data_IF_919132049975
#
_entry.id   IF_919132049975
#
_cell.length_a   1.000
_cell.length_b   1.000
_cell.length_c   1.000
_cell.angle_alpha   90.00
_cell.angle_beta   90.00
_cell.angle_gamma   90.00
#
_symmetry.space_group_name_H-M   'P 1'
#
loop_
_entity.id
_entity.type
_entity.pdbx_description
1 polymer ?
#
# COMPACT_ATOMS: atom_id res chain seq x y z
N UNK A 1 -9.27 16.59 -0.96
CA UNK A 1 -7.60 16.23 -0.70
C UNK A 1 -6.89 17.36 -1.07
N UNK A 2 -6.58 18.39 0.07
CA UNK A 2 -5.53 19.28 -1.65
C UNK A 2 -4.40 18.26 -1.72
N UNK A 3 -3.60 18.45 -2.93
CA UNK A 3 -2.70 17.96 -3.50
C UNK A 3 -1.24 18.23 -2.91
N UNK A 4 -0.80 16.69 -2.41
CA UNK A 4 0.96 17.37 -1.48
C UNK A 4 1.71 18.02 -2.39
N UNK A 5 1.35 18.11 -3.77
CA UNK A 5 2.66 18.89 -4.64
C UNK A 5 1.97 19.45 -5.78
N UNK A 6 2.47 20.12 -6.68
CA UNK A 6 2.37 20.06 -8.24
C UNK A 6 3.37 19.78 -8.92
N UNK A 7 3.46 19.41 -9.64
CA UNK A 7 4.37 19.04 -11.13
C UNK A 7 5.35 20.23 -11.32
N UNK A 8 4.91 21.51 -10.94
CA UNK A 8 5.97 22.65 -11.03
C UNK A 8 6.63 22.60 -9.80
N UNK A 9 6.79 21.84 -8.96
CA UNK A 9 7.76 22.16 -7.77
C UNK A 9 8.73 21.36 -7.80
N UNK A 10 10.30 22.10 -7.39
CA UNK A 10 11.32 21.70 -7.42
C UNK A 10 11.23 19.84 -6.79
N UNK A 11 11.08 19.95 -5.30
CA UNK A 11 10.96 18.81 -4.55
C UNK A 11 12.16 18.75 -4.37
N UNK A 12 12.70 17.59 -3.10
CA UNK A 12 13.81 17.32 -3.26
C UNK A 12 15.07 17.11 -3.93
N UNK A 13 16.12 17.42 -4.19
CA UNK A 13 17.55 17.32 -5.04
C UNK A 13 18.01 16.10 -5.09
N UNK A 14 18.93 15.38 -6.47
CA UNK A 14 19.50 14.61 -6.40
C UNK A 14 20.15 14.27 -5.29
N UNK A 15 21.37 15.15 -5.50
CA UNK A 15 22.20 15.50 -3.77
C UNK A 15 21.79 14.98 -2.71
N UNK A 16 20.60 15.88 -2.17
CA UNK A 16 19.79 15.36 -0.40
C UNK A 16 18.82 13.64 -1.09
N UNK A 17 18.59 13.19 -2.25
CA UNK A 17 18.46 11.67 -2.35
C UNK A 17 19.75 11.00 -2.19
N UNK A 18 20.71 11.42 -2.72
CA UNK A 18 21.96 10.41 -2.48
C UNK A 18 22.60 10.34 -1.11
N UNK A 19 21.90 11.17 0.06
CA UNK A 19 22.80 11.02 1.24
C UNK A 19 21.29 10.06 2.04
N UNK A 20 20.43 9.90 0.95
CA UNK A 20 19.22 9.02 2.33
C UNK A 20 19.33 8.14 1.90
N UNK A 21 18.48 6.77 2.49
CA UNK A 21 18.33 5.05 2.57
C UNK A 21 18.92 4.82 1.10
N UNK A 22 18.67 5.17 0.10
CA UNK A 22 18.53 5.10 -1.00
C UNK A 22 19.84 4.43 -1.78
N UNK A 23 20.67 4.68 -1.41
CA UNK A 23 22.53 4.25 -1.71
C UNK A 23 22.61 2.52 -1.79
N UNK A 24 22.14 2.58 -0.35
CA UNK A 24 22.39 1.62 0.57
C UNK A 24 21.52 0.22 0.99
N UNK A 25 20.38 0.53 -0.29
CA UNK A 25 19.55 -0.55 -0.35
C UNK A 25 19.72 -1.72 -1.13
N UNK A 26 18.75 -2.93 -0.34
CA UNK A 26 19.42 -4.28 -1.01
C UNK A 26 18.93 -4.70 -2.66
N UNK A 27 19.93 -5.85 -3.60
CA UNK A 27 18.66 -5.72 -4.83
C UNK A 27 17.77 -6.42 -5.20
N UNK A 28 17.08 -5.83 -5.65
CA UNK A 28 15.64 -6.54 -5.97
C UNK A 28 15.91 -7.90 -6.36
N UNK A 29 14.99 -8.75 -5.78
CA UNK A 29 14.95 -10.21 -6.38
C UNK A 29 13.88 -10.35 -7.64
N UNK A 30 14.03 -10.86 -8.70
CA UNK A 30 13.44 -11.22 -10.04
C UNK A 30 12.72 -12.49 -9.97
N UNK A 31 12.09 -12.87 -9.17
CA UNK A 31 11.17 -13.81 -8.78
C UNK A 31 9.76 -14.28 -8.52
N UNK A 32 8.98 -14.97 -8.19
CA UNK A 32 7.81 -14.91 -8.01
C UNK A 32 7.84 -15.11 -6.07
N UNK A 33 6.56 -15.34 -5.22
CA UNK A 33 6.79 -15.65 -3.87
C UNK A 33 7.44 -17.15 -3.79
N UNK A 34 7.29 -18.20 -4.96
CA UNK A 34 7.18 -19.17 -4.65
C UNK A 34 9.07 -19.63 -4.95
N UNK A 35 9.85 -18.47 -5.54
CA UNK A 35 10.78 -18.53 -5.79
C UNK A 35 11.43 -18.54 -7.20
N UNK A 36 10.38 -18.74 -8.26
CA UNK A 36 10.42 -19.49 -9.22
C UNK A 36 11.17 -17.78 -10.03
N UNK A 37 12.49 -17.91 -10.67
CA UNK A 37 12.71 -16.87 -11.61
C UNK A 37 11.80 -16.49 -13.07
N UNK A 38 12.19 -14.92 -12.74
CA UNK A 38 11.27 -14.34 -13.88
C UNK A 38 10.41 -15.33 -15.46
N UNK A 39 9.75 -14.95 -15.69
CA UNK A 39 9.25 -15.62 -16.93
C UNK A 39 8.20 -14.32 -17.73
N UNK A 40 7.47 -13.93 -16.54
CA UNK A 40 6.47 -13.14 -17.18
C UNK A 40 6.70 -11.53 -16.07
N UNK A 41 6.90 -10.43 -16.71
CA UNK A 41 6.59 -9.03 -16.32
C UNK A 41 5.71 -8.49 -16.78
N UNK A 42 4.76 -7.91 -15.42
CA UNK A 42 2.71 -7.14 -15.87
C UNK A 42 3.87 -6.09 -15.35
N UNK A 43 3.46 -4.60 -16.22
CA UNK A 43 3.46 -3.69 -15.75
C UNK A 43 2.27 -3.33 -15.90
N UNK A 44 2.09 -2.04 -14.43
CA UNK A 44 0.39 -1.61 -14.76
C UNK A 44 1.27 0.58 -14.32
N UNK A 45 0.63 0.51 -15.51
CA UNK A 45 1.01 1.97 -15.52
C UNK A 45 -0.33 2.78 -14.94
N UNK A 46 -0.55 4.29 -14.35
CA UNK A 46 -1.73 4.59 -14.30
C UNK A 46 -1.81 5.70 -15.36
N UNK A 47 -0.93 6.24 -16.12
CA UNK A 47 -0.86 6.75 -17.36
C UNK A 47 0.39 6.22 -17.86
N UNK A 48 -0.15 6.49 -19.62
CA UNK A 48 1.31 6.36 -20.54
C UNK A 48 2.60 7.32 -19.94
N UNK A 49 3.79 7.02 -19.70
CA UNK A 49 5.12 7.28 -19.39
C UNK A 49 5.68 7.05 -18.05
N UNK A 50 4.22 6.18 -16.79
CA UNK A 50 4.92 5.49 -15.50
C UNK A 50 5.75 4.40 -15.36
N UNK A 51 5.25 3.42 -16.31
CA UNK A 51 5.99 2.38 -16.74
C UNK A 51 7.35 2.27 -17.21
N UNK A 52 7.57 3.83 -18.11
CA UNK A 52 8.96 3.71 -18.26
C UNK A 52 9.82 4.39 -17.40
N UNK A 53 8.97 5.30 -16.55
CA UNK A 53 10.00 5.91 -15.55
C UNK A 53 9.92 5.16 -14.27
N UNK A 54 9.00 4.44 -13.46
CA UNK A 54 9.24 3.65 -12.57
C UNK A 54 9.69 2.04 -12.97
N UNK A 55 9.71 1.77 -13.88
CA UNK A 55 10.12 0.20 -14.04
C UNK A 55 10.52 -0.23 -15.76
N UNK A 56 11.25 1.06 -16.40
CA UNK A 56 12.00 0.93 -17.74
C UNK A 56 13.10 -0.01 -17.82
N UNK A 57 14.03 0.03 -16.82
CA UNK A 57 15.26 -0.57 -16.56
C UNK A 57 14.80 -2.21 -16.26
N UNK A 58 13.76 -2.08 -15.63
CA UNK A 58 13.12 -3.67 -15.26
C UNK A 58 12.36 -4.25 -16.76
N UNK A 59 11.83 -3.54 -17.32
CA UNK A 59 11.51 -4.36 -18.64
C UNK A 59 12.47 -4.34 -19.64
N UNK A 60 13.92 -3.54 -19.65
CA UNK A 60 15.25 -3.71 -20.29
C UNK A 60 15.65 -5.43 -19.68
N UNK A 61 15.81 -5.29 -18.46
CA UNK A 61 16.37 -6.38 -17.82
C UNK A 61 15.21 -7.82 -18.28
N UNK A 62 13.97 -7.71 -18.56
CA UNK A 62 13.19 -8.61 -19.14
C UNK A 62 13.14 -9.00 -20.15
N UNK A 63 13.55 -8.23 -21.22
CA UNK A 63 14.24 -8.28 -22.14
C UNK A 63 15.26 -9.17 -22.25
N UNK A 64 16.08 -9.28 -21.64
CA UNK A 64 17.88 -9.76 -21.62
C UNK A 64 17.34 -11.19 -21.05
N UNK A 65 16.53 -11.02 -19.92
CA UNK A 65 16.32 -12.60 -19.40
C UNK A 65 15.26 -13.62 -19.91
N UNK A 66 15.20 -13.16 -21.51
CA UNK A 66 13.65 -13.48 -21.94
C UNK A 66 12.36 -13.49 -21.31
N UNK A 67 12.79 -13.21 -20.56
CA UNK A 67 10.83 -13.23 -19.76
C UNK A 67 10.06 -12.56 -20.93
N UNK A 68 8.42 -12.81 -20.59
CA UNK A 68 7.55 -11.95 -21.76
C UNK A 68 7.03 -10.60 -21.11
N UNK A 69 6.60 -9.58 -21.11
CA UNK A 69 6.39 -8.03 -21.13
C UNK A 69 4.99 -7.90 -21.19
N UNK A 70 3.99 -7.67 -20.35
CA UNK A 70 2.54 -6.79 -20.67
C UNK A 70 2.60 -5.73 -19.61
N UNK A 71 2.26 -4.87 -20.75
CA UNK A 71 2.06 -3.16 -20.16
C UNK A 71 0.89 -3.36 -19.88
N UNK A 72 0.12 -2.73 -18.93
CA UNK A 72 -1.30 -2.30 -18.72
C UNK A 72 -1.39 -1.28 -18.39
N UNK A 73 -1.69 -0.15 -18.87
CA UNK A 73 -2.27 1.14 -18.73
C UNK A 73 -3.36 1.60 -18.82
N UNK A 74 -3.72 2.22 -17.29
CA UNK A 74 -5.28 2.50 -16.91
C UNK A 74 -5.68 3.42 -17.46
N UNK A 75 -5.70 4.66 -17.95
CA UNK A 75 -5.84 5.79 -18.57
C UNK A 75 -4.96 6.07 -19.46
N UNK A 76 -5.45 6.60 -20.06
CA UNK A 76 -4.55 7.58 -21.59
C UNK A 76 -3.78 8.88 -20.94
N UNK A 77 -4.31 8.93 -20.53
CA UNK A 77 -3.69 10.49 -19.76
C UNK A 77 -3.97 11.94 -20.25
N UNK A 78 -5.13 11.77 -20.78
CA UNK A 78 -6.25 12.73 -21.67
C UNK A 78 -6.23 14.14 -20.64
N UNK A 79 -6.10 14.07 -19.14
CA UNK A 79 -6.09 14.96 -18.72
C UNK A 79 -4.47 15.64 -18.14
N UNK A 80 -3.86 15.16 -18.72
CA UNK A 80 -2.21 16.13 -18.42
C UNK A 80 -2.14 17.45 -18.55
N UNK A 81 -3.12 17.73 -19.86
CA UNK A 81 -3.16 19.35 -19.91
C UNK A 81 -4.86 19.59 -20.56
N UNK A 82 -5.39 20.06 -18.90
CA UNK A 82 -6.40 20.72 -18.77
C UNK A 82 -6.78 21.94 -19.23
N UNK A 83 -5.95 22.89 -19.37
CA UNK A 83 -5.68 24.32 -20.54
C UNK A 83 -5.01 24.61 -21.36
N UNK A 84 -4.65 23.06 -22.27
CA UNK A 84 -4.24 23.20 -23.77
C UNK A 84 -5.09 24.03 -24.75
N UNK A 85 -4.65 25.13 -25.22
CA UNK A 85 -5.97 25.57 -26.49
C UNK A 85 -5.26 24.86 -27.23
N UNK A 86 -4.22 23.90 -27.60
CA UNK A 86 -3.75 23.50 -28.94
C UNK A 86 -4.18 21.79 -29.43
N UNK A 87 -4.12 20.93 -27.64
CA UNK A 87 -4.45 19.54 -27.98
C UNK A 87 -5.63 19.09 -26.62
N UNK A 88 -6.69 18.96 -27.30
CA UNK A 88 -7.97 18.56 -26.66
C UNK A 88 -7.43 17.34 -26.21
N UNK A 89 -8.90 17.24 -24.97
CA UNK A 89 -8.58 15.15 -24.46
C UNK A 89 -7.95 14.36 -25.53
N UNK A 90 -9.06 14.11 -26.67
CA UNK A 90 -9.05 13.02 -27.11
C UNK A 90 -7.73 12.79 -28.11
N UNK A 91 -7.54 14.20 -28.63
CA UNK A 91 -6.06 14.01 -29.16
C UNK A 91 -5.11 13.76 -28.84
N UNK A 92 -5.23 14.59 -27.10
CA UNK A 92 -3.50 13.47 -25.82
C UNK A 92 -3.78 12.27 -26.17
N UNK A 93 -5.04 11.87 -25.59
CA UNK A 93 -5.08 10.53 -25.51
C UNK A 93 -4.49 9.78 -26.76
N UNK A 94 -4.68 9.93 -28.24
CA UNK A 94 -4.04 9.02 -29.25
C UNK A 94 -2.98 9.52 -29.39
N UNK A 95 -1.90 10.34 -29.14
CA UNK A 95 -0.82 10.54 -28.91
C UNK A 95 -0.19 9.93 -28.04
N UNK A 96 -0.65 10.09 -26.68
CA UNK A 96 -0.02 9.22 -25.65
C UNK A 96 0.24 7.63 -25.95
N UNK A 97 -0.74 7.18 -26.42
CA UNK A 97 -1.30 5.90 -26.98
C UNK A 97 -0.37 5.29 -27.55
N UNK A 98 0.30 6.11 -28.38
CA UNK A 98 0.98 6.27 -29.73
C UNK A 98 2.91 6.03 -29.32
N UNK A 99 2.69 7.16 -28.08
CA UNK A 99 4.50 7.55 -27.43
C UNK A 99 4.31 6.07 -26.89
N UNK A 100 3.57 5.40 -25.82
CA UNK A 100 3.52 4.41 -24.90
C UNK A 100 4.08 2.93 -25.79
N UNK A 101 3.51 3.07 -26.56
CA UNK A 101 3.82 1.54 -27.93
C UNK A 101 5.50 1.54 -28.01
N UNK A 102 5.58 3.03 -28.79
CA UNK A 102 7.17 3.33 -29.07
C UNK A 102 7.91 3.18 -27.99
N UNK A 103 7.69 3.54 -26.46
CA UNK A 103 8.21 3.48 -25.96
C UNK A 103 8.53 2.29 -24.74
N UNK A 104 7.85 1.36 -24.98
CA UNK A 104 7.45 -0.01 -24.72
C UNK A 104 8.32 -0.91 -25.88
N UNK A 105 8.34 -0.84 -27.04
CA UNK A 105 9.45 -1.20 -28.25
C UNK A 105 10.54 -0.75 -28.04
N UNK A 106 10.78 0.34 -27.42
CA UNK A 106 12.27 0.54 -26.89
C UNK A 106 13.36 -0.60 -25.96
N UNK A 107 12.06 -0.30 -25.12
CA UNK A 107 12.54 -1.26 -23.57
C UNK A 107 12.32 -2.63 -23.68
N UNK A 108 11.26 -3.31 -25.03
CA UNK A 108 10.75 -5.00 -24.66
C UNK A 108 10.14 -4.99 -26.29
N UNK A 109 11.23 -5.54 -27.44
CA UNK A 109 10.05 -5.41 -28.52
C UNK A 109 9.73 -6.04 -28.73
N UNK A 110 8.77 -7.32 -28.14
CA UNK A 110 7.64 -7.79 -28.08
C UNK A 110 7.13 -7.65 -26.93
N UNK A 111 6.69 -6.37 -26.10
CA UNK A 111 6.24 -5.84 -25.14
C UNK A 111 4.41 -6.19 -25.76
N UNK A 112 3.68 -6.83 -24.62
CA UNK A 112 2.33 -6.55 -25.82
C UNK A 112 1.57 -4.93 -24.47
N UNK A 113 1.10 -3.77 -24.99
CA UNK A 113 0.71 -3.27 -24.90
C UNK A 113 -0.73 -3.18 -24.73
N UNK A 114 -1.81 -3.23 -23.65
CA UNK A 114 -2.84 -2.78 -23.15
C UNK A 114 -3.61 -1.61 -22.53
N UNK A 115 -4.17 -0.80 -23.59
CA UNK A 115 -4.77 0.13 -22.69
C UNK A 115 -6.62 0.25 -22.12
N UNK A 116 -6.56 0.21 -21.12
CA UNK A 116 -7.98 0.23 -20.13
C UNK A 116 -8.82 1.61 -20.69
N UNK A 117 -8.09 2.25 -21.07
CA UNK A 117 -9.39 3.54 -21.35
C UNK A 117 -10.00 4.17 -20.53
N UNK A 118 -9.24 3.87 -19.08
CA UNK A 118 -10.65 4.73 -17.84
C UNK A 118 -10.35 6.32 -17.67
N UNK A 119 -11.14 6.63 -17.32
CA UNK A 119 -11.26 8.37 -17.32
C UNK A 119 -10.00 8.41 -16.28
N UNK A 120 -8.70 9.58 -16.86
CA UNK A 120 -7.89 9.84 -16.02
C UNK A 120 -8.82 10.93 -14.82
N UNK A 121 -8.11 11.08 -14.16
CA UNK A 121 -7.85 11.44 -12.51
C UNK A 121 -9.11 11.21 -11.87
N UNK A 122 -9.71 9.71 -12.09
CA UNK A 122 -11.04 9.21 -11.47
C UNK A 122 -10.78 7.82 -11.29
N UNK A 123 -9.22 7.35 -11.19
CA UNK A 123 -8.75 5.95 -11.14
C UNK A 123 -9.50 5.08 -10.11
N UNK A 124 -9.25 5.93 -9.06
CA UNK A 124 -10.13 5.51 -7.35
C UNK A 124 -11.53 5.16 -7.60
N UNK A 125 -12.02 5.61 -8.67
CA UNK A 125 -14.09 4.61 -8.85
C UNK A 125 -13.49 3.32 -9.50
N UNK A 126 -12.37 2.91 -10.08
CA UNK A 126 -12.55 1.88 -11.07
C UNK A 126 -11.68 1.24 -10.63
N UNK A 127 -10.69 0.63 -9.43
CA UNK A 127 -10.01 -0.19 -8.62
C UNK A 127 -10.40 -1.59 -9.26
N UNK A 128 -12.12 -1.41 -8.91
CA UNK A 128 -11.94 -2.79 -9.59
C UNK A 128 -11.87 -3.56 -10.93
N UNK A 129 -11.74 -2.88 -11.46
CA UNK A 129 -11.86 -2.59 -13.14
C UNK A 129 -9.99 -3.19 -13.41
N UNK A 130 -9.19 -2.65 -12.92
CA UNK A 130 -8.17 -2.66 -13.24
C UNK A 130 -7.45 -3.89 -12.07
N UNK A 131 -8.13 -3.87 -10.98
CA UNK A 131 -7.87 -5.86 -10.39
C UNK A 131 -8.27 -6.67 -11.36
N UNK A 132 -9.11 -6.73 -12.05
CA UNK A 132 -9.97 -7.47 -12.76
C UNK A 132 -8.86 -7.72 -14.24
N UNK A 133 -8.39 -6.83 -14.88
CA UNK A 133 -7.66 -6.78 -15.83
C UNK A 133 -6.49 -7.24 -15.54
N UNK A 134 -5.27 -7.08 -14.09
CA UNK A 134 -4.48 -7.51 -13.46
C UNK A 134 -4.37 -9.45 -13.73
N UNK A 135 -5.63 -9.90 -12.65
CA UNK A 135 -5.63 -11.25 -12.19
C UNK A 135 -5.29 -12.37 -13.28
N UNK A 136 -6.29 -11.75 -14.50
CA UNK A 136 -6.11 -12.65 -15.28
C UNK A 136 -4.35 -12.83 -16.06
N UNK A 137 -3.55 -11.87 -15.74
CA UNK A 137 -2.14 -12.37 -16.21
C UNK A 137 -1.08 -12.74 -15.02
N UNK A 138 -1.80 -13.27 -13.59
CA UNK A 138 -0.61 -13.22 -12.58
C UNK A 138 -0.78 -14.34 -12.07
N UNK A 139 -1.52 -15.62 -12.79
CA UNK A 139 -1.60 -17.04 -12.36
C UNK A 139 -0.50 -17.63 -13.06
N UNK A 140 0.36 -17.23 -13.45
CA UNK A 140 1.23 -18.03 -14.06
C UNK A 140 2.64 -18.14 -13.32
N UNK A 141 3.42 -19.15 -13.01
CA UNK A 141 4.74 -19.26 -12.20
C UNK A 141 5.73 -18.65 -12.52
N UNK A 142 6.49 -17.50 -12.03
CA UNK A 142 7.51 -16.44 -12.65
C UNK A 142 7.01 -15.31 -13.16
N UNK A 143 5.84 -14.86 -12.33
CA UNK A 143 5.31 -13.72 -12.57
C UNK A 143 5.66 -12.66 -11.47
N UNK A 144 5.91 -11.62 -12.27
CA UNK A 144 6.13 -10.29 -11.00
C UNK A 144 5.49 -9.48 -11.53
N UNK A 145 4.93 -8.50 -10.84
CA UNK A 145 3.63 -7.22 -10.82
C UNK A 145 4.54 -5.66 -10.69
N UNK A 146 4.79 -5.48 -11.35
CA UNK A 146 5.29 -3.88 -11.10
C UNK A 146 4.39 -2.64 -11.75
N UNK A 147 3.91 -1.52 -10.51
CA UNK A 147 3.24 -0.89 -10.49
C UNK A 147 3.30 0.59 -9.60
N UNK A 148 2.99 1.29 -9.48
CA UNK A 148 2.95 2.49 -9.09
C UNK A 148 2.69 2.20 -7.41
N UNK A 149 3.33 3.09 -6.80
CA UNK A 149 3.24 3.00 -5.32
C UNK A 149 1.85 3.16 -4.90
N UNK A 150 0.98 2.41 -4.04
CA UNK A 150 -0.12 3.00 -3.27
C UNK A 150 0.04 3.92 -1.95
N UNK A 151 0.97 4.67 -2.13
CA UNK A 151 1.09 5.91 -1.63
C UNK A 151 2.21 7.14 -2.08
N UNK A 152 1.78 7.17 -3.40
CA UNK A 152 2.78 7.88 -4.02
C UNK A 152 2.48 9.23 -4.26
N UNK A 153 1.10 10.00 -3.47
CA UNK A 153 0.58 10.95 -3.62
C UNK A 153 -0.32 11.92 -4.46
N UNK A 154 -0.15 11.32 -5.89
CA UNK A 154 -1.17 10.98 -6.98
C UNK A 154 -2.10 10.38 -6.79
N UNK A 155 -3.56 10.74 -7.10
CA UNK A 155 -4.57 9.93 -6.43
C UNK A 155 -4.62 8.59 -7.53
N UNK A 156 -4.64 8.18 -8.79
CA UNK A 156 -4.37 7.25 -9.80
C UNK A 156 -3.30 6.58 -9.62
N UNK A 157 -2.33 7.45 -9.13
CA UNK A 157 -1.10 6.01 -8.82
C UNK A 157 -1.43 5.32 -7.85
N UNK A 158 -1.95 5.72 -6.54
CA UNK A 158 -2.24 5.59 -4.95
C UNK A 158 -3.61 4.44 -5.72
N UNK A 159 -4.49 4.86 -6.21
CA UNK A 159 -5.61 3.89 -6.81
C UNK A 159 -5.36 2.57 -7.64
N UNK A 160 -4.50 2.51 -8.58
CA UNK A 160 -3.10 1.60 -9.33
C UNK A 160 -2.95 0.77 -8.23
N UNK A 161 -1.57 1.73 -7.74
CA UNK A 161 -1.16 0.71 -6.46
C UNK A 161 -1.95 -0.36 -5.51
N UNK A 162 -2.81 0.43 -5.14
CA UNK A 162 -3.88 -0.50 -4.33
C UNK A 162 -4.78 -1.66 -5.05
N UNK A 163 -5.53 -1.28 -6.22
CA UNK A 163 -6.00 -2.47 -7.69
C UNK A 163 -4.52 -3.21 -7.71
N UNK A 164 -3.77 -3.21 -7.62
CA UNK A 164 -2.32 -4.40 -7.51
C UNK A 164 -2.18 -4.81 -6.67
N UNK A 165 -1.73 -4.53 -5.47
CA UNK A 165 -2.22 -5.20 -3.87
C UNK A 165 -3.39 -5.95 -3.82
N UNK A 166 -4.61 -5.48 -4.50
CA UNK A 166 -5.77 -6.65 -4.35
C UNK A 166 -5.30 -7.63 -5.53
N UNK A 167 -5.06 -7.23 -6.87
CA UNK A 167 -4.91 -7.96 -8.28
C UNK A 167 -4.24 -9.18 -7.36
N UNK A 168 -2.99 -9.17 -6.26
CA UNK A 168 -2.10 -10.52 -6.09
C UNK A 168 -2.16 -11.25 -5.15
N UNK A 169 -3.87 -11.23 -4.00
CA UNK A 169 -4.10 -11.98 -3.74
C UNK A 169 -4.51 -13.09 -4.09
N UNK A 170 -4.08 -14.24 -3.00
CA UNK A 170 -4.20 -15.55 -3.94
C UNK A 170 -3.33 -15.69 -4.76
N UNK A 171 -2.28 -15.18 -5.49
CA UNK A 171 -1.37 -15.50 -6.64
C UNK A 171 -0.30 -15.57 -5.86
N UNK A 172 0.97 -16.33 -6.83
CA UNK A 172 2.67 -16.53 -6.64
C UNK A 172 3.19 -15.19 -6.84
N UNK A 173 2.35 -14.53 -7.69
CA UNK A 173 2.79 -13.46 -7.84
C UNK A 173 3.57 -12.16 -7.21
N UNK A 174 4.66 -11.97 -7.25
CA UNK A 174 5.59 -10.49 -6.35
C UNK A 174 5.44 -9.51 -6.46
N UNK A 175 4.78 -8.73 -6.04
CA UNK A 175 4.23 -7.37 -6.41
C UNK A 175 5.74 -6.30 -6.01
N UNK A 176 6.12 -5.87 -6.86
CA UNK A 176 6.97 -4.19 -6.53
C UNK A 176 6.38 -3.09 -6.94
N UNK A 177 6.55 -2.10 -6.17
CA UNK A 177 5.74 -0.93 -6.33
C UNK A 177 6.57 0.10 -6.40
N UNK A 178 6.96 1.06 -7.39
CA UNK A 178 7.93 1.65 -8.34
C UNK A 178 6.85 3.64 -7.73
N UNK A 179 7.67 4.10 -6.78
CA UNK A 179 7.65 5.44 -6.58
C UNK A 179 7.80 6.33 -7.90
N UNK A 180 7.09 7.10 -8.13
CA UNK A 180 6.72 8.61 -9.48
C UNK A 180 6.76 9.54 -8.87
N UNK A 181 5.89 9.99 -8.01
CA UNK A 181 5.63 11.40 -7.67
C UNK A 181 6.39 11.80 -6.22
N UNK A 182 6.45 10.13 -5.31
CA UNK A 182 6.96 10.84 -3.75
C UNK A 182 8.36 11.09 -4.29
N UNK A 183 8.87 11.06 -5.37
CA UNK A 183 10.39 11.56 -5.53
C UNK A 183 10.24 13.42 -5.59
N UNK A 184 9.38 13.67 -5.61
CA UNK A 184 8.83 15.51 -5.68
C UNK A 184 8.67 15.63 -4.07
N UNK A 185 7.62 14.95 -3.03
CA UNK A 185 7.38 15.50 -2.21
C UNK A 185 7.78 14.68 -1.04
N UNK A 186 7.94 13.34 -1.08
CA UNK A 186 8.41 12.63 0.36
C UNK A 186 10.27 13.20 0.88
N UNK A 187 9.79 13.05 2.31
CA UNK A 187 10.86 12.92 2.77
C UNK A 187 11.15 11.64 3.54
N UNK A 188 12.37 11.56 4.16
CA UNK A 188 12.84 9.88 4.54
C UNK A 188 11.93 9.17 5.65
N UNK A 189 11.16 9.73 6.46
CA UNK A 189 10.53 8.96 7.52
C UNK A 189 9.28 8.59 6.53
N UNK A 190 8.43 9.36 5.19
CA UNK A 190 7.70 8.67 4.27
C UNK A 190 7.86 7.64 3.50
N UNK A 191 8.96 7.45 3.42
CA UNK A 191 9.68 5.90 2.74
C UNK A 191 9.55 5.00 3.34
N UNK A 192 9.30 3.67 3.08
CA UNK A 192 9.17 2.54 3.89
C UNK A 192 10.44 1.80 3.35
N UNK A 193 11.33 2.35 4.05
CA UNK A 193 13.26 1.62 3.33
C UNK A 193 13.37 0.23 3.96
N UNK A 194 12.53 -0.31 5.03
CA UNK A 194 13.32 -1.34 4.86
C UNK A 194 12.24 -2.66 4.13
N UNK A 195 11.01 -2.24 3.23
CA UNK A 195 10.92 -2.56 2.14
C UNK A 195 11.15 -2.52 1.10
N UNK A 196 12.26 -1.11 1.00
CA UNK A 196 13.07 -0.83 -0.43
C UNK A 196 13.47 -1.95 -0.66
N UNK A 197 14.14 -2.25 -2.43
CA UNK A 197 14.82 -3.17 -2.98
C UNK A 197 15.56 -1.75 -4.20
N UNK A 198 16.29 -1.95 -5.09
CA UNK A 198 17.04 -1.11 -5.98
C UNK A 198 17.62 -2.81 -6.86
N UNK A 199 17.50 -2.12 -8.05
CA UNK A 199 17.62 -2.68 -9.50
C UNK A 199 18.80 -1.76 -9.90
N UNK A 200 19.88 -2.72 -10.12
CA UNK A 200 21.33 -1.44 -11.07
C UNK A 200 21.00 -1.91 -12.07
N UNK A 201 20.89 -1.21 -12.48
CA UNK A 201 21.13 -0.71 -14.44
C UNK A 201 22.24 -0.97 -15.40
N UNK A 202 22.45 -1.26 -16.19
CA UNK A 202 23.30 -1.88 -16.97
C UNK A 202 23.42 -0.52 -17.88
N UNK A 203 24.75 -0.51 -18.71
CA UNK A 203 24.63 1.29 -19.53
C UNK A 203 23.99 0.61 -20.83
N UNK A 204 23.52 -0.56 -21.15
CA UNK A 204 22.69 -0.84 -22.26
C UNK A 204 20.70 -0.95 -21.94
N UNK A 205 20.76 -1.01 -20.50
CA UNK A 205 19.21 -0.89 -20.22
C UNK A 205 19.18 0.63 -19.98
N UNK A 206 19.77 1.36 -19.40
CA UNK A 206 19.62 2.64 -19.16
C UNK A 206 19.58 3.47 -20.63
N UNK A 207 20.51 3.11 -21.86
CA UNK A 207 20.42 3.86 -23.21
C UNK A 207 19.02 3.13 -23.58
N UNK A 208 18.18 2.00 -22.88
CA UNK A 208 17.17 1.69 -23.67
C UNK A 208 16.27 2.15 -23.19
N UNK A 209 16.38 3.04 -21.56
CA UNK A 209 15.35 3.59 -21.01
C UNK A 209 15.39 4.89 -21.29
N UNK A 210 16.05 5.53 -21.34
CA UNK A 210 16.69 7.07 -22.37
C UNK A 210 15.57 7.10 -23.39
N UNK A 211 16.32 5.91 -24.15
CA UNK A 211 15.47 6.27 -25.68
C UNK A 211 13.56 6.08 -25.51
N UNK A 212 13.32 5.36 -24.33
CA UNK A 212 11.93 4.99 -24.55
C UNK A 212 11.27 6.14 -23.61
N UNK A 213 11.61 7.12 -22.70
CA UNK A 213 11.73 7.99 -22.47
C UNK A 213 11.45 9.25 -23.46
N UNK A 214 12.33 9.00 -24.65
CA UNK A 214 12.19 10.25 -25.31
C UNK A 214 11.36 10.53 -26.19
N UNK A 215 10.86 9.16 -26.34
CA UNK A 215 9.33 8.71 -26.75
C UNK A 215 8.12 9.57 -26.41
N UNK A 216 7.52 9.68 -25.14
CA UNK A 216 7.36 10.06 -24.49
C UNK A 216 7.11 11.92 -24.74
N UNK A 217 6.94 12.25 -25.80
CA UNK A 217 7.19 13.98 -26.41
C UNK A 217 6.33 14.87 -25.98
N UNK A 218 4.87 14.13 -25.44
CA UNK A 218 3.98 15.14 -25.00
C UNK A 218 4.31 15.44 -23.65
N UNK A 219 4.93 14.66 -23.06
CA UNK A 219 5.62 14.41 -21.31
C UNK A 219 6.80 15.40 -21.10
N UNK A 220 7.76 15.21 -21.61
CA UNK A 220 8.94 15.48 -21.83
C UNK A 220 9.45 17.32 -22.33
N UNK A 221 8.71 17.25 -23.00
CA UNK A 221 8.52 18.69 -24.01
C UNK A 221 7.18 19.14 -24.01
N UNK A 222 7.31 20.69 -24.19
CA UNK A 222 6.08 21.75 -24.29
C UNK A 222 4.90 20.82 -25.75
N UNK A 223 3.87 21.26 -25.86
CA UNK A 223 2.90 20.13 -26.71
C UNK A 223 3.40 21.67 -27.93
N UNK A 224 3.17 22.65 -27.24
CA UNK A 224 3.25 24.66 -28.45
C UNK A 224 3.98 25.48 -27.78
N UNK A 225 4.32 26.61 -28.52
CA UNK A 225 4.49 27.69 -27.53
C UNK A 225 3.54 28.39 -26.68
N UNK A 226 2.18 27.90 -26.75
CA UNK A 226 0.93 28.43 -26.06
C UNK A 226 1.07 27.94 -24.99
N UNK A 227 0.48 29.54 -23.23
CA UNK A 227 0.11 29.05 -22.41
C UNK A 227 -1.09 27.67 -21.92
N UNK A 228 -0.52 27.00 -20.92
CA UNK A 228 -1.35 25.29 -20.90
C UNK A 228 -0.49 24.64 -21.29
N UNK A 229 0.30 24.63 -22.46
CA UNK A 229 0.97 23.78 -23.65
C UNK A 229 2.38 23.23 -23.10
N UNK A 230 2.94 23.45 -21.69
CA UNK A 230 3.97 23.61 -21.11
C UNK A 230 4.08 22.02 -20.81
N UNK A 231 5.76 21.12 -20.56
CA UNK A 231 5.94 20.34 -20.38
C UNK A 231 5.42 20.01 -18.88
N UNK A 232 5.28 18.29 -18.23
CA UNK A 232 4.67 17.96 -17.22
C UNK A 232 6.01 16.98 -16.63
N UNK A 233 7.13 16.83 -17.20
CA UNK A 233 7.55 16.12 -16.86
C UNK A 233 9.32 17.36 -16.97
N UNK A 234 9.50 17.67 -15.77
CA UNK A 234 10.30 18.85 -15.79
C UNK A 234 12.04 18.40 -15.99
N UNK A 235 12.87 18.79 -16.00
CA UNK A 235 14.26 18.30 -16.21
C UNK A 235 14.66 17.54 -14.83
N UNK A 236 14.01 18.31 -13.87
CA UNK A 236 14.66 18.10 -12.24
C UNK A 236 13.73 16.92 -12.08
N UNK A 237 12.47 16.97 -12.53
CA UNK A 237 11.83 15.31 -12.34
C UNK A 237 12.39 14.03 -12.99
N UNK A 238 12.70 14.51 -14.71
CA UNK A 238 12.70 13.53 -14.98
C UNK A 238 14.93 13.15 -14.73
N UNK A 239 15.36 13.86 -14.37
CA UNK A 239 16.98 13.48 -13.32
C UNK A 239 16.85 12.36 -12.44
N UNK A 240 15.58 12.34 -11.68
CA UNK A 240 15.34 11.19 -10.88
C UNK A 240 15.23 9.97 -11.43
N UNK A 241 14.57 9.88 -12.68
CA UNK A 241 14.78 8.78 -13.51
C UNK A 241 15.29 7.83 -14.52
N UNK A 242 16.90 9.11 -14.49
CA UNK A 242 17.97 8.74 -15.07
C UNK A 242 19.35 7.96 -14.34
N UNK A 243 18.72 7.88 -13.05
CA UNK A 243 19.78 7.40 -12.13
C UNK A 243 20.08 6.07 -12.64
N UNK A 244 21.56 5.83 -12.42
CA UNK A 244 22.09 4.17 -12.53
C UNK A 244 21.23 2.94 -11.83
N UNK A 245 20.13 2.89 -11.82
CA UNK A 245 19.25 2.08 -10.94
C UNK A 245 17.65 2.22 -10.95
N UNK A 246 16.95 1.71 -10.53
CA UNK A 246 15.23 1.53 -9.99
C UNK A 246 14.99 1.40 -8.97
N UNK A 247 14.25 1.69 -8.20
CA UNK A 247 13.69 1.83 -6.55
C UNK A 247 12.49 1.26 -6.18
N UNK A 248 12.31 -0.19 -6.00
CA UNK A 248 10.96 -0.42 -6.02
C UNK A 248 10.72 -0.40 -3.53
N UNK A 249 9.36 -0.74 -4.47
CA UNK A 249 8.75 -0.60 -2.57
C UNK A 249 8.59 -2.30 -2.57
N UNK A 250 9.10 -3.67 -2.17
CA UNK A 250 8.82 -4.98 -2.28
C UNK A 250 7.76 -5.38 -0.90
N UNK A 251 6.96 -5.93 -1.87
CA UNK A 251 5.66 -6.20 -0.33
C UNK A 251 6.47 -7.36 0.27
N UNK A 252 6.93 -8.18 -0.18
CA UNK A 252 7.36 -9.51 0.36
C UNK A 252 8.42 -8.90 1.44
N UNK A 253 9.31 -8.57 0.83
CA UNK A 253 10.55 -7.83 1.56
C UNK A 253 10.14 -7.38 3.12
N UNK A 254 8.89 -6.09 3.28
CA UNK A 254 8.19 -5.45 4.15
C UNK A 254 7.67 -7.03 5.14
N UNK A 255 7.26 -7.36 4.62
CA UNK A 255 6.45 -8.66 5.42
C UNK A 255 7.76 -9.64 5.85
N UNK A 256 8.59 -9.75 4.98
CA UNK A 256 9.36 -11.08 5.54
C UNK A 256 10.36 -10.48 6.78
N UNK A 257 10.28 -8.99 7.44
CA UNK A 257 10.73 -8.65 8.73
C UNK A 257 9.82 -9.57 9.44
N UNK A 258 8.63 -9.54 9.88
CA UNK A 258 7.43 -9.86 10.82
C UNK A 258 7.59 -11.37 10.45
N UNK A 259 7.99 -12.12 9.26
CA UNK A 259 8.04 -13.00 9.42
C UNK A 259 8.78 -13.65 9.87
N UNK A 260 10.63 -13.24 9.58
CA UNK A 260 11.72 -13.50 10.67
C UNK A 260 11.47 -13.60 12.03
N UNK A 261 11.06 -12.35 12.38
CA UNK A 261 10.60 -12.30 13.67
C UNK A 261 10.05 -13.54 14.35
N UNK A 262 8.75 -13.71 14.07
CA UNK A 262 7.94 -14.73 14.35
C UNK A 262 8.45 -16.20 14.23
N UNK A 263 9.39 -16.18 13.13
CA UNK A 263 9.83 -17.63 13.02
C UNK A 263 11.08 -18.15 13.87
N UNK A 264 11.63 -16.86 14.08
CA UNK A 264 12.58 -17.14 15.24
C UNK A 264 12.39 -17.06 16.91
N UNK A 265 11.05 -16.80 17.01
CA UNK A 265 10.51 -16.83 18.45
C UNK A 265 8.65 -17.19 18.48
N UNK A 266 8.43 -17.87 19.67
CA UNK A 266 7.49 -17.76 19.45
C UNK A 266 6.14 -17.24 20.12
N UNK A 267 7.21 -16.31 20.79
CA UNK A 267 6.53 -14.76 21.22
C UNK A 267 6.92 -13.83 21.25
N UNK A 268 7.52 -12.85 20.24
CA UNK A 268 8.53 -12.12 20.42
C UNK A 268 8.53 -10.97 21.38
N UNK A 269 7.21 -10.76 21.53
CA UNK A 269 7.13 -9.46 22.72
C UNK A 269 6.35 -10.16 23.85
N UNK A 270 6.43 -11.21 24.57
CA UNK A 270 6.04 -11.80 25.62
C UNK A 270 4.19 -11.45 25.82
N UNK A 271 3.28 -11.54 24.86
CA UNK A 271 1.87 -11.55 25.09
C UNK A 271 1.85 -12.03 26.31
N UNK A 272 1.60 -13.48 25.94
CA UNK A 272 1.31 -14.48 27.44
C UNK A 272 1.65 -14.23 28.37
N UNK A 273 2.83 -14.03 28.72
CA UNK A 273 3.18 -14.11 29.76
C UNK A 273 3.33 -12.90 30.61
N UNK A 274 4.05 -11.67 29.74
CA UNK A 274 4.19 -10.44 30.52
C UNK A 274 3.12 -10.02 31.32
N UNK A 275 3.32 -9.27 32.74
CA UNK A 275 1.83 -8.97 33.36
C UNK A 275 1.15 -7.35 32.23
N UNK A 276 2.68 -6.60 32.29
CA UNK A 276 2.00 -5.54 31.52
C UNK A 276 1.14 -6.08 30.31
N UNK A 277 1.28 -6.62 29.22
CA UNK A 277 0.27 -7.59 27.96
C UNK A 277 -0.91 -7.86 28.33
N UNK A 278 -0.68 -8.84 29.82
CA UNK A 278 -1.97 -9.45 30.05
C UNK A 278 -2.78 -8.28 30.87
N UNK A 279 -2.41 -7.18 31.18
CA UNK A 279 -3.26 -5.70 31.67
C UNK A 279 -3.53 -5.02 30.47
N UNK A 280 -2.74 -4.84 29.72
CA UNK A 280 -3.42 -4.47 28.45
C UNK A 280 -4.45 -4.91 28.08
N UNK A 281 -4.41 -6.13 27.63
CA UNK A 281 -5.35 -6.82 26.48
C UNK A 281 -6.42 -6.75 27.50
N UNK A 282 -6.67 -7.30 29.03
CA UNK A 282 -7.62 -7.30 29.77
C UNK A 282 -8.46 -5.65 29.80
N UNK A 283 -7.60 -4.17 29.65
CA UNK A 283 -8.21 -3.23 29.61
C UNK A 283 -9.06 -2.89 28.28
N UNK A 284 -8.60 -2.84 27.07
CA UNK A 284 -8.53 -3.40 25.91
C UNK A 284 -9.89 -3.95 25.83
N UNK A 285 -10.44 -5.16 26.46
CA UNK A 285 -11.62 -5.87 25.91
C UNK A 285 -12.91 -5.33 26.66
N UNK A 286 -12.08 -4.27 28.47
CA UNK A 286 -12.94 -4.09 29.20
C UNK A 286 -13.49 -2.33 28.63
N UNK A 287 -12.80 -1.68 27.74
CA UNK A 287 -13.18 -0.90 27.20
C UNK A 287 -14.12 -0.76 25.71
N UNK A 288 -14.21 -2.01 25.48
CA UNK A 288 -15.59 -1.88 24.88
C UNK A 288 -16.71 -1.40 25.12
N UNK A 289 -17.78 -0.58 24.48
CA UNK A 289 -18.92 -0.03 24.65
C UNK A 289 -19.80 -1.28 24.70
N UNK A 290 -19.97 -2.37 24.13
CA UNK A 290 -21.27 -3.60 23.66
C UNK A 290 -20.33 -4.35 24.40
N UNK A 291 -21.59 -5.33 25.12
CA UNK A 291 -21.08 -6.69 25.14
C UNK A 291 -20.56 -7.70 24.07
N UNK A 292 -21.40 -7.31 22.51
CA UNK A 292 -21.45 -8.50 21.91
C UNK A 292 -21.12 -7.27 20.51
N UNK A 293 -20.32 -8.07 19.59
CA UNK A 293 -20.19 -7.40 18.17
C UNK A 293 -20.48 -9.03 16.88
N UNK A 294 -21.36 -7.86 15.96
CA UNK A 294 -21.73 -9.24 14.36
C UNK A 294 -20.29 -9.39 14.10
N UNK A 295 -19.83 -8.59 13.72
CA UNK A 295 -18.11 -9.15 12.79
C UNK A 295 -17.06 -7.60 13.20
N UNK A 296 -16.31 -8.12 13.68
CA UNK A 296 -14.58 -7.59 14.45
C UNK A 296 -13.82 -7.84 13.08
N UNK A 297 -12.73 -6.40 13.01
CA UNK A 297 -11.57 -6.40 12.57
C UNK A 297 -10.47 -6.66 13.22
N UNK A 298 -9.45 -7.24 13.36
CA UNK A 298 -8.64 -7.14 14.17
C UNK A 298 -7.41 -6.97 12.51
N UNK A 299 -6.26 -5.84 13.16
CA UNK A 299 -5.63 -4.94 12.08
C UNK A 299 -4.24 -5.53 12.89
N UNK A 300 -3.58 -6.64 12.06
CA UNK A 300 -2.22 -7.20 12.51
C UNK A 300 -2.16 -8.15 14.04
N UNK A 301 -2.54 -8.95 14.23
CA UNK A 301 -3.30 -10.03 15.01
C UNK A 301 -1.95 -10.81 15.81
N UNK A 302 -1.00 -10.89 15.33
CA UNK A 302 0.24 -11.25 15.44
C UNK A 302 -0.10 -12.72 16.13
N UNK A 303 0.39 -13.32 17.03
CA UNK A 303 -0.11 -14.50 17.71
C UNK A 303 -0.95 -14.99 18.13
N UNK A 304 -1.92 -13.86 17.51
CA UNK A 304 -3.68 -14.46 18.24
C UNK A 304 -3.97 -14.25 19.84
N UNK A 305 -3.53 -13.37 20.68
CA UNK A 305 -3.32 -13.67 21.93
C UNK A 305 -4.43 -12.45 22.05
N UNK A 306 -4.63 -11.42 21.63
CA UNK A 306 -5.69 -10.86 21.78
C UNK A 306 -7.43 -11.25 20.63
N UNK A 307 -6.64 -11.54 19.82
CA UNK A 307 -7.88 -12.44 19.37
C UNK A 307 -8.76 -13.39 19.55
N UNK A 308 -7.84 -14.11 20.42
CA UNK A 308 -8.82 -15.11 21.41
C UNK A 308 -9.30 -14.69 22.70
N UNK A 309 -8.99 -13.66 22.77
CA UNK A 309 -9.92 -12.47 23.89
C UNK A 309 -10.67 -11.34 23.51
N UNK A 310 -10.99 -11.21 21.91
CA UNK A 310 -11.73 -10.37 21.25
C UNK A 310 -13.06 -11.59 20.88
N UNK A 311 -13.00 -12.69 20.31
CA UNK A 311 -13.47 -13.54 19.73
C UNK A 311 -14.95 -14.07 19.94
N UNK A 312 -14.68 -14.26 21.68
CA UNK A 312 -16.44 -14.46 22.77
C UNK A 312 -16.83 -13.53 22.28
N UNK A 313 -16.48 -11.96 22.01
CA UNK A 313 -17.31 -10.81 22.19
C UNK A 313 -17.73 -10.55 20.52
N UNK A 314 -17.72 -11.07 19.62
CA UNK A 314 -17.59 -11.64 18.18
C UNK A 314 -18.48 -12.53 17.53
N UNK A 315 -19.57 -12.16 16.92
CA UNK A 315 -19.91 -13.06 16.26
C UNK A 315 -18.94 -14.42 15.05
N UNK A 316 -18.61 -13.27 14.30
CA UNK A 316 -17.84 -13.54 13.74
C UNK A 316 -16.13 -12.51 13.67
N UNK A 317 -14.69 -12.61 13.48
CA UNK A 317 -14.18 -11.76 13.64
C UNK A 317 -13.00 -12.02 12.28
N UNK A 318 -12.22 -11.34 11.66
CA UNK A 318 -11.50 -11.64 10.74
C UNK A 318 -10.22 -10.75 11.28
N UNK A 319 -9.37 -11.24 11.57
CA UNK A 319 -7.73 -11.28 11.94
C UNK A 319 -6.61 -11.35 11.12
N UNK A 320 -6.19 -10.32 10.82
CA UNK A 320 -5.01 -10.09 9.41
C UNK A 320 -3.76 -9.79 10.31
N UNK A 321 -2.84 -10.39 9.29
CA UNK A 321 -1.17 -10.74 9.55
C UNK A 321 -0.32 -10.47 8.57
N UNK A 322 0.82 -9.95 8.18
CA UNK A 322 1.58 -10.18 7.05
C UNK A 322 1.99 -11.07 7.22
N UNK A 323 2.70 -11.79 8.36
CA UNK A 323 3.07 -13.34 8.58
C UNK A 323 2.46 -14.55 8.39
N UNK A 324 3.25 -15.14 7.55
CA UNK A 324 2.40 -16.73 7.84
C UNK A 324 2.86 -17.56 9.26
N UNK A 325 3.75 -17.25 9.83
CA UNK A 325 4.30 -17.93 10.40
C UNK A 325 3.79 -16.96 11.96
N UNK A 326 3.16 -15.67 11.78
CA UNK A 326 2.45 -15.19 13.08
C UNK A 326 1.00 -16.09 12.71
N UNK A 327 0.46 -16.09 11.84
CA UNK A 327 -1.21 -16.78 11.61
C UNK A 327 -1.13 -18.29 11.65
N UNK A 328 -0.11 -18.93 11.60
CA UNK A 328 0.11 -20.20 12.03
C UNK A 328 0.36 -20.43 13.55
N UNK A 329 0.87 -19.36 14.44
CA UNK A 329 0.86 -19.39 15.92
C UNK A 329 -0.30 -18.71 16.28
N UNK A 330 -0.91 -17.85 15.94
CA UNK A 330 -2.51 -17.54 16.19
C UNK A 330 -3.54 -18.74 15.57
N UNK A 331 -3.25 -18.90 14.58
CA UNK A 331 -4.62 -20.48 14.85
C UNK A 331 -4.35 -21.39 15.87
N UNK A 332 -2.66 -21.83 16.82
CA UNK A 332 -2.50 -22.44 17.40
C UNK A 332 -3.08 -22.19 18.89
N UNK A 333 -3.08 -20.89 19.06
CA UNK A 333 -3.59 -20.19 20.07
C UNK A 333 -4.93 -19.66 20.55
N UNK A 334 -5.82 -19.03 19.46
CA UNK A 334 -7.25 -19.22 18.88
C UNK A 334 -7.72 -20.68 19.18
N UNK A 335 -6.70 -21.72 18.77
CA UNK A 335 -7.80 -22.88 19.08
C UNK A 335 -7.47 -23.62 20.83
N UNK A 336 -6.19 -23.06 21.02
CA UNK A 336 -5.90 -23.56 22.50
C UNK A 336 -6.91 -22.96 23.45
N UNK A 337 -7.58 -22.03 23.19
CA UNK A 337 -8.65 -20.87 23.55
C UNK A 337 -10.13 -21.56 23.73
N UNK A 338 -10.26 -22.52 22.65
CA UNK A 338 -11.39 -23.23 22.51
C UNK A 338 -12.41 -22.66 21.60
N UNK A 339 -11.56 -21.37 20.93
CA UNK A 339 -12.78 -20.96 19.74
C UNK A 339 -12.28 -21.88 18.43
N UNK A 340 -13.34 -21.65 17.59
CA UNK A 340 -13.29 -22.19 15.96
C UNK A 340 -12.60 -21.39 15.09
N UNK A 341 -12.05 -21.85 14.06
CA UNK A 341 -11.25 -21.14 12.94
C UNK A 341 -12.90 -20.97 11.49
N UNK A 342 -12.61 -20.24 10.91
CA UNK A 342 -13.57 -20.50 9.68
C UNK A 342 -13.48 -21.25 8.69
N UNK A 343 -14.41 -21.89 8.18
CA UNK A 343 -15.67 -21.35 8.05
C UNK A 343 -16.49 -22.19 9.11
N UNK A 344 -16.43 -23.03 9.95
CA UNK A 344 -17.00 -23.91 10.77
C UNK A 344 -16.89 -23.01 12.26
N UNK A 345 -15.98 -22.08 12.20
CA UNK A 345 -16.17 -21.20 13.63
C UNK A 345 -16.11 -19.75 13.62
N UNK A 346 -15.74 -18.84 14.57
CA UNK A 346 -15.63 -17.45 14.45
C UNK A 346 -14.46 -16.90 14.06
N UNK A 347 -13.22 -17.38 14.18
CA UNK A 347 -11.82 -16.39 13.73
C UNK A 347 -11.78 -16.72 12.39
N UNK A 348 -11.28 -16.21 11.70
CA UNK A 348 -10.56 -15.80 10.28
C UNK A 348 -9.64 -15.50 9.75
N UNK A 349 -8.99 -16.04 9.98
CA UNK A 349 -7.13 -15.64 9.60
C UNK A 349 -7.13 -15.75 8.27
N UNK A 350 -6.66 -14.40 8.07
CA UNK A 350 -6.02 -13.58 6.60
C UNK A 350 -4.81 -13.12 6.45
N UNK A 351 -3.95 -13.45 5.61
CA UNK A 351 -2.66 -13.11 5.44
C UNK A 351 -2.88 -11.72 4.79
N UNK A 352 -3.03 -10.59 4.67
CA UNK A 352 -3.11 -9.23 4.14
C UNK A 352 -2.45 -8.49 4.83
N UNK A 353 -1.43 -7.69 3.55
CA UNK A 353 -0.65 -6.04 4.08
C UNK A 353 -1.54 -4.59 4.06
N UNK A 354 -2.29 -4.88 5.33
CA UNK A 354 -3.23 -3.67 5.42
C UNK A 354 -2.21 -2.06 5.70
N UNK A 355 -2.61 -0.83 5.36
CA UNK A 355 -3.69 -0.43 4.81
C UNK A 355 -4.22 -0.67 2.66
N UNK A 356 -2.89 -1.61 2.33
CA UNK A 356 -3.04 -1.87 0.81
C UNK A 356 -3.85 -2.17 0.67
N UNK A 357 -4.19 -3.82 0.98
CA UNK A 357 -5.13 -4.60 0.94
C UNK A 357 -6.20 -4.71 1.76
N UNK A 358 -7.38 -4.72 1.80
CA UNK A 358 -8.59 -4.62 2.46
C UNK A 358 -9.49 -5.57 2.77
N UNK A 359 -9.93 -6.52 3.46
CA UNK A 359 -10.98 -7.28 3.83
C UNK A 359 -12.34 -6.81 3.13
N UNK A 360 -13.13 -7.42 1.97
CA UNK A 360 -14.45 -7.16 1.70
C UNK A 360 -15.59 -7.23 3.18
N UNK A 361 -16.41 -6.20 3.06
CA UNK A 361 -17.79 -6.19 3.89
C UNK A 361 -17.39 -5.10 4.56
N UNK A 362 -18.74 -4.81 5.69
CA UNK A 362 -18.88 -3.62 6.92
C UNK A 362 -18.32 -5.11 8.41
N UNK A 363 -17.98 -4.11 8.96
CA UNK A 363 -17.75 -4.28 10.32
C UNK A 363 -17.87 -3.30 11.70
N UNK A 364 -18.45 -3.90 12.38
CA UNK A 364 -19.35 -2.87 13.54
C UNK A 364 -18.00 -3.37 14.67
N UNK A 365 -16.91 -3.63 14.86
CA UNK A 365 -15.76 -3.67 15.35
C UNK A 365 -14.43 -3.65 14.41
N UNK A 366 -13.80 -2.53 14.82
CA UNK A 366 -12.13 -2.44 14.16
C UNK A 366 -11.48 -1.73 15.14
N UNK A 367 -10.43 -2.99 15.19
CA UNK A 367 -9.57 -2.92 16.12
C UNK A 367 -7.76 -2.51 15.52
N UNK A 368 -7.26 -1.50 15.94
CA UNK A 368 -6.15 -0.91 15.63
C UNK A 368 -4.90 -1.45 17.16
N UNK A 369 -4.18 -1.77 17.19
CA UNK A 369 -3.57 -2.54 18.45
C UNK A 369 -2.05 -3.21 18.28
N UNK A 370 -1.24 -2.40 18.17
CA UNK A 370 0.16 -2.53 18.59
C UNK A 370 0.97 -2.31 16.83
N UNK A 371 0.20 -1.46 15.80
CA UNK A 371 0.07 -1.93 14.42
C UNK A 371 1.10 -0.11 13.94
N UNK A 372 0.13 0.68 14.14
CA UNK A 372 -0.12 1.84 13.81
C UNK A 372 1.31 2.64 13.49
N UNK A 373 2.46 2.22 14.16
CA UNK A 373 3.88 3.15 14.05
C UNK A 373 4.33 2.38 13.58
N UNK A 374 4.05 1.01 12.65
CA UNK A 374 4.71 -0.12 11.42
C UNK A 374 3.92 0.93 10.07
N UNK A 375 3.64 1.93 10.15
CA UNK A 375 3.01 2.45 8.83
C UNK A 375 3.45 4.06 8.98
N UNK A 376 3.13 4.50 7.60
CA UNK A 376 4.06 5.74 7.28
C UNK A 376 2.86 6.66 7.60
N UNK A 377 3.02 8.15 8.06
CA UNK A 377 1.72 8.58 8.27
C UNK A 377 0.82 8.87 7.15
N UNK A 378 1.16 8.60 5.76
CA UNK A 378 0.37 8.78 4.48
C UNK A 378 -0.32 6.94 4.57
N UNK A 379 0.07 6.17 5.00
CA UNK A 379 -0.30 4.67 5.87
C UNK A 379 -1.45 4.67 6.51
N UNK A 380 -1.41 5.76 7.63
CA UNK A 380 -2.20 5.60 8.81
C UNK A 380 -3.27 6.49 8.31
N UNK A 381 -3.08 7.12 7.34
CA UNK A 381 -4.34 8.39 6.24
C UNK A 381 -5.08 7.30 5.50
N UNK A 382 -4.64 6.35 4.98
CA UNK A 382 -5.19 5.04 4.26
C UNK A 382 -5.74 4.83 4.76
N UNK A 383 -5.40 4.18 6.04
CA UNK A 383 -6.06 2.93 7.11
C UNK A 383 -7.03 3.75 7.69
N UNK A 384 -7.44 4.99 7.82
CA UNK A 384 -8.43 5.65 8.56
C UNK A 384 -10.09 5.53 7.91
N UNK A 385 -9.13 6.18 5.89
CA UNK A 385 -10.28 6.17 4.93
C UNK A 385 -10.75 4.99 4.80
N UNK A 386 -9.95 3.84 4.87
CA UNK A 386 -10.60 2.29 5.02
C UNK A 386 -11.36 1.68 6.08
N UNK A 387 -10.75 2.25 7.33
CA UNK A 387 -11.81 1.40 8.60
C UNK A 387 -12.97 2.77 8.17
N UNK A 388 -13.07 3.81 7.77
CA UNK A 388 -14.44 4.89 7.43
C UNK A 388 -15.14 4.27 6.78
N UNK A 389 -15.00 3.96 5.34
CA UNK A 389 -15.14 3.05 4.32
C UNK A 389 -16.17 1.43 4.20
N UNK A 390 -15.76 0.84 5.78
CA UNK A 390 -15.90 -0.29 6.22
C UNK A 390 -16.60 -0.45 7.42
N UNK A 391 -16.65 0.45 8.08
CA UNK A 391 -17.34 0.43 9.26
C UNK A 391 -18.69 0.83 9.45
N UNK A 392 -19.52 -0.08 9.84
CA UNK A 392 -21.11 0.32 9.71
C UNK A 392 -21.45 1.46 10.61
N UNK A 393 -22.81 1.73 10.54
CA UNK A 393 -23.08 2.77 11.20
C UNK A 393 -23.35 2.82 12.59
N UNK A 394 -23.48 1.65 13.28
CA UNK A 394 -23.60 1.43 14.72
C UNK A 394 -22.17 1.26 15.18
N UNK A 395 -20.91 1.43 14.12
CA UNK A 395 -19.54 0.75 14.31
C UNK A 395 -18.46 1.47 15.42
N UNK A 396 -17.63 1.01 16.03
CA UNK A 396 -16.36 0.96 17.07
C UNK A 396 -15.30 0.72 16.23
N UNK A 397 -14.43 2.10 16.75
CA UNK A 397 -12.82 1.60 16.64
C UNK A 397 -12.26 1.83 17.70
N UNK A 398 -12.02 0.86 18.15
CA UNK A 398 -10.34 0.67 19.37
C UNK A 398 -9.30 0.99 18.62
N UNK A 399 -8.41 1.71 19.03
CA UNK A 399 -6.97 2.13 19.00
C UNK A 399 -6.24 1.67 20.45
N UNK A 400 -5.29 0.89 20.34
CA UNK A 400 -4.26 1.06 21.55
C UNK A 400 -2.52 0.54 21.16
N UNK A 401 -2.02 1.23 21.82
CA UNK A 401 -0.58 1.64 21.26
C UNK A 401 0.46 1.48 22.72
N UNK A 402 1.60 1.16 22.95
CA UNK A 402 2.48 1.74 23.56
C UNK A 402 3.13 2.86 22.57
N UNK A 403 3.82 4.13 23.76
CA UNK A 403 3.65 5.59 23.97
C UNK A 403 5.27 5.73 23.61
N UNK A 404 6.07 4.81 24.08
CA UNK A 404 7.19 4.89 23.32
C UNK A 404 8.18 4.83 22.27
N UNK A 405 9.80 5.60 22.25
CA UNK A 405 10.10 5.11 20.37
C UNK A 405 9.90 3.66 20.26
N UNK A 406 9.73 3.54 18.88
CA UNK A 406 9.87 2.06 18.35
C UNK A 406 11.15 2.53 17.60
N UNK A 407 12.10 1.80 18.29
CA UNK A 407 13.20 1.48 16.99
C UNK A 407 13.38 1.11 15.96
N UNK A 408 13.83 2.14 15.04
CA UNK A 408 13.81 2.19 13.23
C UNK A 408 12.47 2.48 12.84
N UNK A 409 11.20 3.22 13.57
CA UNK A 409 10.20 3.72 13.12
C UNK A 409 9.89 5.48 13.22
N UNK A 410 9.92 5.76 12.09
CA UNK A 410 9.48 7.15 12.60
C UNK A 410 8.29 7.38 13.67
N UNK A 411 7.30 6.56 14.21
CA UNK A 411 6.29 7.23 14.67
C UNK A 411 6.33 6.49 15.88
N UNK A 412 5.98 6.82 17.03
CA UNK A 412 4.93 6.35 18.12
C UNK A 412 3.49 6.13 18.81
N UNK A 413 3.07 5.70 19.84
CA UNK A 413 1.65 5.57 19.80
C UNK A 413 1.45 7.02 19.69
N UNK A 414 1.64 8.03 20.40
CA UNK A 414 0.93 9.30 20.61
C UNK A 414 0.35 9.74 19.47
N UNK A 415 1.36 10.40 18.32
CA UNK A 415 1.47 10.45 17.26
C UNK A 415 0.38 9.77 16.01
N UNK A 416 0.27 8.41 16.08
CA UNK A 416 -0.45 7.31 15.56
C UNK A 416 -1.96 8.02 16.05
N UNK A 417 -2.40 7.93 17.56
CA UNK A 417 -3.55 8.02 18.15
C UNK A 417 -3.66 9.67 17.44
N UNK A 418 -3.12 10.47 17.37
CA UNK A 418 -3.37 11.82 17.18
C UNK A 418 -3.78 11.93 15.63
N UNK A 419 -3.08 11.36 14.73
CA UNK A 419 -3.56 11.27 12.85
C UNK A 419 -4.60 10.52 12.74
N UNK A 420 -5.17 9.12 13.56
CA UNK A 420 -6.29 8.48 13.26
C UNK A 420 -7.46 8.95 13.92
N UNK A 421 -6.77 9.60 15.11
CA UNK A 421 -8.30 10.41 15.56
C UNK A 421 -8.87 11.39 14.29
N UNK A 422 -7.61 12.54 14.33
CA UNK A 422 -7.96 13.58 13.35
C UNK A 422 -8.61 13.37 11.68
N UNK A 423 -7.80 12.37 11.33
CA UNK A 423 -8.80 11.86 10.27
C UNK A 423 -9.87 11.04 10.64
N UNK A 424 -9.99 10.12 11.18
CA UNK A 424 -11.64 9.58 11.84
C UNK A 424 -12.45 10.19 12.11
N UNK A 425 -12.25 11.59 12.30
CA UNK A 425 -13.74 12.14 13.14
C UNK A 425 -14.26 11.67 13.77
N UNK A 426 -14.08 10.82 14.73
CA UNK A 426 -15.76 10.24 15.49
C UNK A 426 -15.30 10.59 16.75
N UNK A 427 -16.45 10.47 17.41
CA UNK A 427 -16.60 10.96 19.09
C UNK A 427 -15.78 9.79 19.43
N UNK A 428 -14.73 10.65 20.65
CA UNK A 428 -13.64 9.19 21.61
C UNK A 428 -15.25 9.35 22.72
N UNK A 429 -15.46 7.97 22.93
CA UNK A 429 -16.17 7.46 23.85
C UNK A 429 -15.32 6.92 25.37
N UNK A 430 -13.93 6.84 24.80
CA UNK A 430 -13.10 5.81 25.80
C UNK A 430 -11.89 6.67 25.59
N UNK A 431 -11.08 7.19 26.36
CA UNK A 431 -9.56 7.48 26.69
C UNK A 431 -9.32 7.40 28.03
N UNK A 432 -8.18 6.52 27.64
CA UNK A 432 -7.07 5.90 28.97
C UNK A 432 -5.69 6.16 28.59
N UNK A 433 -4.99 6.85 29.15
CA UNK A 433 -3.70 7.33 29.10
C UNK A 433 -2.97 6.52 30.31
N UNK A 434 -1.51 6.20 30.39
CA UNK A 434 -0.95 5.94 31.02
C UNK A 434 0.59 5.84 30.81
N UNK A 435 1.69 6.04 31.57
CA UNK A 435 2.97 6.61 30.97
C UNK A 435 3.45 5.67 29.76
N UNK A 436 2.77 4.59 29.82
CA UNK A 436 3.38 3.58 28.53
C UNK A 436 2.11 3.17 27.49
N UNK A 437 1.02 3.36 27.55
CA UNK A 437 0.25 2.84 27.01
C UNK A 437 -1.03 4.34 26.51
N UNK A 438 -1.41 3.99 25.46
CA UNK A 438 -2.28 4.88 25.26
C UNK A 438 -3.80 4.09 24.44
N UNK A 439 -4.82 4.38 25.06
CA UNK A 439 -5.92 3.23 24.83
C UNK A 439 -7.49 4.73 24.37
N UNK A 440 -7.81 4.42 22.89
CA UNK A 440 -9.06 5.19 22.79
C UNK A 440 -10.18 4.06 22.42
N UNK A 441 -11.37 4.71 22.43
CA UNK A 441 -12.38 3.64 21.91
C UNK A 441 -13.19 5.20 21.26
N UNK A 442 -13.22 4.91 20.01
CA UNK A 442 -14.39 6.09 18.85
C UNK A 442 -15.03 5.61 18.48
N UNK A 443 -16.31 6.20 17.95
CA UNK A 443 -17.68 5.42 17.95
C UNK A 443 -19.02 5.68 16.64
N UNK A 444 -19.56 5.57 15.90
CA UNK A 444 -19.89 6.62 15.02
C UNK A 444 -21.22 7.18 15.95
N UNK A 445 -21.48 8.09 15.48
CA UNK A 445 -22.65 9.53 16.02
C UNK A 445 -23.93 8.47 16.69
N UNK A 446 -24.28 8.25 17.82
CA UNK A 446 -25.59 7.86 17.99
C UNK A 446 -25.48 6.05 18.77
N UNK A 447 -23.73 6.03 18.69
CA UNK A 447 -23.67 4.79 19.46
C UNK A 447 -23.89 5.70 20.98
N UNK A 448 -24.73 4.52 21.97
CA UNK A 448 -24.85 4.79 23.18
C UNK A 448 -23.92 4.55 24.18
N UNK A 449 -23.52 4.75 25.35
CA UNK A 449 -22.74 5.04 26.64
C UNK A 449 -23.35 3.27 26.76
N UNK A 450 -22.49 2.96 27.39
CA UNK A 450 -22.67 1.74 28.06
C UNK A 450 -23.75 1.40 28.92
N UNK A 451 -24.39 2.61 29.60
CA UNK A 451 -25.67 2.32 30.48
C UNK A 451 -26.73 2.72 29.67
N UNK A 452 -26.33 3.06 28.33
CA UNK A 452 -27.56 2.94 27.51
C UNK A 452 -27.87 1.53 27.00
N UNK A 453 -27.12 1.44 26.19
CA UNK A 453 -26.98 0.11 25.45
C UNK A 453 -26.86 -1.38 26.58
N UNK A 454 -27.15 -1.18 28.12
CA UNK A 454 -27.50 -1.81 28.98
C UNK A 454 -28.76 -1.64 29.52
N UNK A 455 -29.32 -0.68 29.58
CA UNK A 455 -30.68 -0.78 29.54
C UNK A 455 -31.05 0.17 31.09
N UNK A 456 -29.32 0.61 31.11
CA UNK A 456 -29.78 1.77 33.10
C UNK A 456 -29.91 2.87 32.37
N UNK A 457 -30.10 3.61 31.36
CA UNK A 457 -31.10 4.76 30.66
C UNK A 457 -31.57 4.85 29.99
#
# INVERSE_FOLDING_TARGET
>A
MTARFTHTDEGRSEESWAASPLTGLPGAELSDRDGVPLRHLVVLAAHPDDETLGAGGLMARAATLGAAVTVVVATQGEASHPSSPTHPPERLAALRADEIRAAAACLHPRAEVILLGLPDGRLAAHEDAVTAALRVRLDEPGTVLAAPWHLDGHTDHDAAGRAAAAAVIGTAARLLEYPVWAWLWAEDADIPWDGAVRLDLDPAERDAKAAALAEHTTQVGPLSPEPGDEAILLPGMVARFERSFETFLDAERFAGIFERLHAGVADPWGFRDRWYERRKRALTVAALPRERFRRGLEVGCSIGVLTADLAPRCETIVATDVSPAALAAAAQTVAAAGVGLAPQGRVDLRRLRLPAQWPEGEFDLVVVSEVGYYLTAAGLDLLADRILGSLSEDGVVLLCHWRHPMTGWALDGDPVHERLRGRLGLPVAVRHVEEDVVLEVLTRPGVGSVARETGLL
#
